data_IF_163968749012
#
_entry.id   IF_163968749012
#
_cell.length_a   1.000
_cell.length_b   1.000
_cell.length_c   1.000
_cell.angle_alpha   90.00
_cell.angle_beta   90.00
_cell.angle_gamma   90.00
#
_symmetry.space_group_name_H-M   'P 1'
#
loop_
_entity.id
_entity.type
_entity.pdbx_description
1 polymer ?
#
# COMPACT_ATOMS: atom_id res chain seq x y z
N UNK A 1 -51.43 -9.68 20.94
CA UNK A 1 -52.38 -9.25 20.09
C UNK A 1 -53.00 -8.04 20.60
N UNK A 2 -52.51 -6.81 19.86
CA UNK A 2 -52.66 -5.71 20.25
C UNK A 2 -53.54 -5.15 19.37
N UNK A 3 -54.72 -4.41 19.68
CA UNK A 3 -55.96 -3.54 19.50
C UNK A 3 -55.03 -2.22 18.73
N UNK A 4 -54.90 -1.54 17.78
CA UNK A 4 -55.14 -0.22 17.53
C UNK A 4 -55.88 0.70 17.56
N UNK A 5 -55.89 1.18 18.10
CA UNK A 5 -57.35 2.11 18.12
C UNK A 5 -57.20 3.20 17.64
N UNK A 6 -58.07 3.49 16.36
CA UNK A 6 -57.60 4.96 15.58
C UNK A 6 -58.80 6.23 15.89
N UNK A 7 -58.51 7.23 16.68
CA UNK A 7 -59.75 8.18 17.14
C UNK A 7 -60.77 8.66 15.79
N UNK A 8 -62.23 8.42 15.53
CA UNK A 8 -62.56 9.05 14.44
C UNK A 8 -63.38 7.46 13.25
N UNK A 9 -63.18 5.91 13.26
CA UNK A 9 -63.43 5.40 12.77
C UNK A 9 -65.09 4.21 13.54
N UNK A 10 -65.70 4.42 14.05
CA UNK A 10 -66.96 3.46 14.09
C UNK A 10 -67.09 2.06 13.29
N UNK A 11 -66.44 1.16 13.66
CA UNK A 11 -67.23 -0.24 13.18
C UNK A 11 -68.50 -0.21 13.34
N UNK A 12 -69.67 -0.45 12.61
CA UNK A 12 -70.56 -1.20 12.92
C UNK A 12 -71.34 -1.71 11.89
N UNK A 13 -71.99 -3.31 12.05
CA UNK A 13 -72.35 -4.05 11.03
C UNK A 13 -71.39 -4.09 9.36
N UNK A 14 -70.35 -4.37 9.76
CA UNK A 14 -69.50 -4.15 8.09
C UNK A 14 -69.93 -3.05 7.17
N UNK A 15 -70.01 -1.94 7.82
CA UNK A 15 -70.11 -0.13 6.96
C UNK A 15 -69.34 0.72 8.01
N UNK A 16 -68.13 1.39 6.90
CA UNK A 16 -67.29 1.98 7.31
C UNK A 16 -67.53 3.62 6.80
N UNK A 17 -68.66 4.44 7.87
CA UNK A 17 -68.87 5.18 7.88
C UNK A 17 -68.12 6.56 8.69
N UNK A 18 -67.52 7.16 8.00
CA UNK A 18 -66.88 8.17 8.44
C UNK A 18 -68.00 9.81 8.83
N UNK A 19 -68.17 10.06 10.24
CA UNK A 19 -68.91 11.02 10.56
C UNK A 19 -68.49 11.97 10.29
N UNK A 20 -68.52 12.79 9.26
CA UNK A 20 -68.69 14.08 8.94
C UNK A 20 -69.05 15.44 10.33
N UNK A 21 -68.35 15.55 11.00
CA UNK A 21 -68.77 16.88 11.65
C UNK A 21 -68.57 18.31 11.12
N UNK A 22 -69.92 18.83 10.97
CA UNK A 22 -70.13 20.26 10.52
C UNK A 22 -69.47 21.21 11.08
N UNK A 23 -68.48 21.48 11.98
CA UNK A 23 -68.61 22.48 12.83
C UNK A 23 -66.90 23.07 12.58
N UNK A 24 -66.93 24.73 12.19
CA UNK A 24 -65.93 25.46 12.33
C UNK A 24 -65.02 25.42 11.21
N UNK A 25 -65.58 26.37 10.01
CA UNK A 25 -64.59 27.15 9.07
C UNK A 25 -63.73 28.35 9.33
N UNK A 26 -62.50 27.70 10.42
CA UNK A 26 -61.80 28.41 10.59
C UNK A 26 -61.01 28.83 9.38
N UNK A 27 -60.97 30.41 8.84
CA UNK A 27 -60.30 30.91 7.81
C UNK A 27 -59.02 30.63 8.02
N UNK A 28 -58.52 29.89 6.99
CA UNK A 28 -57.65 29.25 6.42
C UNK A 28 -56.37 30.66 6.44
N UNK A 29 -55.44 31.24 7.22
CA UNK A 29 -54.53 31.87 6.72
C UNK A 29 -53.86 31.54 6.42
N UNK A 30 -53.93 31.24 4.69
CA UNK A 30 -52.65 31.29 3.98
C UNK A 30 -51.17 31.91 4.60
N UNK A 31 -50.78 31.60 5.54
CA UNK A 31 -48.90 31.83 5.15
C UNK A 31 -48.39 31.96 4.15
N UNK A 32 -48.51 33.02 3.12
CA UNK A 32 -47.04 32.63 2.01
C UNK A 32 -46.06 32.67 2.61
N UNK A 33 -44.98 32.01 2.65
CA UNK A 33 -43.70 31.71 3.10
C UNK A 33 -43.12 32.85 2.11
N UNK A 34 -41.85 33.45 3.42
CA UNK A 34 -40.87 34.71 2.70
C UNK A 34 -40.65 33.62 1.81
N UNK A 35 -40.75 34.91 0.68
CA UNK A 35 -39.84 34.45 -0.97
C UNK A 35 -38.30 34.58 -0.24
N UNK A 36 -37.51 33.78 -0.32
CA UNK A 36 -36.23 34.03 0.12
C UNK A 36 -35.82 34.11 -1.11
N UNK A 37 -35.65 35.39 -1.45
CA UNK A 37 -34.51 36.03 -2.69
C UNK A 37 -32.80 35.55 -2.29
N UNK A 38 -33.08 34.37 -3.17
CA UNK A 38 -31.77 33.57 -3.48
C UNK A 38 -31.14 34.51 -4.06
N UNK A 39 -29.91 35.51 -3.99
CA UNK A 39 -29.70 36.18 -5.06
C UNK A 39 -28.26 35.54 -4.67
N UNK A 40 -28.60 34.65 -6.62
CA UNK A 40 -27.42 33.93 -7.33
C UNK A 40 -26.47 34.92 -7.33
N UNK A 41 -25.52 35.20 -6.89
CA UNK A 41 -24.57 35.69 -7.02
C UNK A 41 -23.51 35.04 -8.51
N UNK A 42 -23.42 35.34 -9.28
CA UNK A 42 -22.70 34.86 -10.28
C UNK A 42 -21.31 35.21 -9.96
N UNK A 43 -20.28 34.25 -10.39
CA UNK A 43 -18.63 34.75 -10.28
C UNK A 43 -18.61 35.72 -11.36
N UNK A 44 -17.79 37.06 -10.98
CA UNK A 44 -17.61 38.00 -12.03
C UNK A 44 -15.92 37.53 -12.83
N UNK A 45 -15.92 38.03 -14.17
CA UNK A 45 -14.91 37.27 -14.94
C UNK A 45 -13.13 37.75 -14.26
N UNK A 46 -13.00 39.11 -13.44
CA UNK A 46 -11.99 39.67 -12.62
C UNK A 46 -11.74 38.29 -11.78
N UNK A 47 -13.08 37.67 -10.84
CA UNK A 47 -12.77 36.66 -10.05
C UNK A 47 -12.29 35.81 -10.25
N UNK A 48 -12.66 35.28 -11.35
CA UNK A 48 -12.19 34.05 -11.98
C UNK A 48 -10.57 34.22 -12.26
N UNK A 49 -10.12 35.15 -12.86
CA UNK A 49 -8.50 35.52 -13.10
C UNK A 49 -7.72 35.52 -12.03
N UNK A 50 -8.35 36.18 -11.01
CA UNK A 50 -7.46 36.49 -9.98
C UNK A 50 -7.23 34.83 -8.94
N UNK A 51 -8.46 34.22 -9.16
CA UNK A 51 -8.13 32.85 -8.54
C UNK A 51 -7.37 32.13 -9.07
N UNK A 52 -7.95 32.17 -10.44
CA UNK A 52 -6.91 31.55 -11.49
C UNK A 52 -5.27 31.66 -11.23
N UNK A 53 -4.93 33.08 -11.51
CA UNK A 53 -3.26 33.62 -10.92
C UNK A 53 -3.09 32.88 -9.47
N UNK A 54 -3.86 33.10 -8.05
CA UNK A 54 -3.32 32.71 -7.18
C UNK A 54 -3.42 31.24 -7.31
N UNK A 55 -3.62 30.59 -7.92
CA UNK A 55 -3.83 28.75 -8.24
C UNK A 55 -2.83 28.71 -8.66
N UNK A 56 -2.22 29.19 -9.75
CA UNK A 56 -1.12 28.85 -10.65
C UNK A 56 0.11 29.02 -9.67
N UNK A 57 -0.07 30.55 -8.89
CA UNK A 57 1.91 30.83 -8.32
C UNK A 57 1.52 29.30 -7.09
N UNK A 58 0.59 28.99 -6.05
CA UNK A 58 0.56 28.24 -5.47
C UNK A 58 1.37 26.48 -5.71
N UNK A 59 0.53 26.10 -7.64
CA UNK A 59 0.78 25.24 -7.75
C UNK A 59 2.34 25.07 -8.28
N UNK A 60 2.96 26.40 -8.59
CA UNK A 60 4.66 26.33 -8.72
C UNK A 60 5.59 25.73 -7.24
N UNK A 61 4.74 26.47 -6.41
CA UNK A 61 5.98 26.35 -4.99
C UNK A 61 5.58 25.12 -4.34
N UNK A 62 4.35 24.36 -4.72
CA UNK A 62 3.56 23.09 -3.91
C UNK A 62 4.52 21.53 -5.04
N UNK A 63 4.23 22.38 -6.18
CA UNK A 63 4.69 20.63 -7.17
C UNK A 63 6.22 20.10 -6.71
N UNK A 64 7.05 21.03 -6.45
CA UNK A 64 8.10 20.20 -5.99
C UNK A 64 8.50 19.38 -4.71
N UNK A 65 7.90 19.96 -3.94
CA UNK A 65 7.70 19.20 -2.28
C UNK A 65 6.63 18.09 -2.85
N UNK A 66 5.51 18.01 -3.78
CA UNK A 66 4.98 16.71 -3.86
C UNK A 66 5.56 15.68 -4.81
N UNK A 67 6.13 16.27 -5.30
CA UNK A 67 7.20 15.12 -6.32
C UNK A 67 8.52 14.60 -5.12
N UNK A 68 9.14 15.14 -4.36
CA UNK A 68 9.91 14.58 -3.34
C UNK A 68 9.13 13.90 -2.11
N UNK A 69 7.79 14.31 -1.85
CA UNK A 69 7.23 13.42 -1.28
C UNK A 69 6.74 11.89 -1.57
N UNK A 70 6.37 12.13 -3.17
CA UNK A 70 5.78 10.50 -3.68
C UNK A 70 7.42 9.85 -3.74
N UNK A 71 8.42 10.33 -3.92
CA UNK A 71 9.73 9.74 -4.19
C UNK A 71 10.02 8.89 -3.08
N UNK A 72 10.00 9.78 -2.09
CA UNK A 72 10.17 9.47 -0.61
C UNK A 72 9.59 7.96 -0.43
N UNK A 73 8.52 8.17 -0.39
CA UNK A 73 7.00 7.24 0.01
C UNK A 73 7.44 5.79 -0.77
N UNK A 74 7.83 6.01 -2.00
CA UNK A 74 7.98 4.94 -3.07
C UNK A 74 9.10 4.00 -2.51
N UNK A 75 9.94 4.74 -2.23
CA UNK A 75 11.62 4.28 -2.01
C UNK A 75 11.20 3.52 -0.68
N UNK A 76 10.71 3.91 0.15
CA UNK A 76 10.80 3.40 1.92
C UNK A 76 9.61 2.13 1.91
N UNK A 77 8.92 2.02 0.78
CA UNK A 77 7.62 1.43 0.18
C UNK A 77 8.42 -0.03 -0.59
N UNK A 78 9.59 0.28 -0.86
CA UNK A 78 9.58 -1.03 -2.03
C UNK A 78 11.40 -1.44 -0.95
N UNK A 79 11.84 -0.40 -0.20
CA UNK A 79 12.60 -0.94 1.14
C UNK A 79 11.74 -2.31 1.94
N UNK A 80 11.05 -1.76 2.33
CA UNK A 80 9.75 -2.45 3.12
C UNK A 80 9.56 -3.71 2.73
N UNK A 81 9.39 -3.93 1.60
CA UNK A 81 9.31 -4.71 0.87
C UNK A 81 9.99 -6.04 0.94
N UNK A 82 11.35 -5.53 0.52
CA UNK A 82 11.79 -6.22 0.45
C UNK A 82 12.43 -7.15 1.88
N UNK A 83 12.65 -6.07 2.48
CA UNK A 83 13.03 -6.38 4.07
C UNK A 83 11.64 -7.44 4.82
N UNK A 84 10.40 -7.16 4.54
CA UNK A 84 9.42 -8.22 4.56
C UNK A 84 8.97 -9.67 4.06
N UNK A 85 10.09 -9.51 2.81
CA UNK A 85 9.92 -10.71 1.98
C UNK A 85 11.25 -11.80 2.63
N UNK A 86 12.51 -10.90 3.34
CA UNK A 86 13.37 -11.73 3.42
C UNK A 86 13.09 -12.05 5.02
N UNK A 87 12.43 -11.05 5.79
CA UNK A 87 11.95 -11.98 7.30
C UNK A 87 10.62 -12.83 7.23
N UNK A 88 9.92 -13.08 6.11
CA UNK A 88 8.95 -13.77 5.53
C UNK A 88 9.83 -15.06 5.12
N UNK A 89 10.40 -14.99 4.17
CA UNK A 89 12.00 -16.35 3.96
C UNK A 89 12.00 -17.02 4.91
N UNK A 90 12.91 -16.35 5.69
CA UNK A 90 13.32 -17.04 7.34
C UNK A 90 12.27 -17.46 8.07
N UNK A 91 10.99 -16.87 8.22
CA UNK A 91 10.04 -17.62 9.05
C UNK A 91 9.70 -18.92 8.29
N UNK A 92 9.17 -18.82 7.11
CA UNK A 92 8.96 -19.72 6.56
C UNK A 92 10.23 -20.92 6.82
N UNK A 93 11.57 -20.81 6.63
CA UNK A 93 12.30 -21.72 6.74
C UNK A 93 12.64 -22.12 8.32
N UNK A 94 12.07 -21.63 9.13
CA UNK A 94 12.07 -22.06 10.55
C UNK A 94 11.04 -22.95 10.76
N UNK A 95 9.11 -22.55 10.54
CA UNK A 95 8.30 -23.46 10.13
C UNK A 95 8.11 -24.64 9.59
N UNK A 96 9.39 -24.59 8.68
CA UNK A 96 8.79 -25.75 7.89
C UNK A 96 10.02 -26.73 8.23
N UNK A 97 11.29 -26.02 9.05
CA UNK A 97 12.58 -26.60 9.71
C UNK A 97 13.27 -27.18 8.00
N UNK A 98 13.16 -26.25 7.00
CA UNK A 98 13.72 -26.55 5.58
C UNK A 98 14.80 -25.35 5.37
N UNK A 99 15.56 -25.09 3.96
CA UNK A 99 16.05 -24.30 3.42
C UNK A 99 15.12 -22.95 2.93
N UNK A 100 15.09 -22.07 2.80
CA UNK A 100 14.19 -20.84 1.95
C UNK A 100 15.15 -20.19 1.15
N UNK A 101 15.56 -19.74 -0.01
CA UNK A 101 15.71 -19.03 -0.67
C UNK A 101 15.01 -17.71 -0.82
N UNK A 102 16.02 -16.73 -0.88
CA UNK A 102 14.92 -15.47 -2.26
C UNK A 102 15.75 -14.98 -2.96
N UNK A 103 15.79 -15.26 -4.19
CA UNK A 103 16.78 -14.74 -5.28
C UNK A 103 16.02 -13.43 -6.00
N UNK A 104 16.59 -12.36 -6.68
CA UNK A 104 16.52 -11.74 -8.39
C UNK A 104 15.68 -12.89 -8.71
N UNK A 105 14.77 -12.55 -9.93
CA UNK A 105 13.84 -13.02 -10.67
C UNK A 105 12.49 -13.08 -10.98
N UNK A 106 12.16 -13.26 -11.90
CA UNK A 106 10.50 -13.41 -12.06
C UNK A 106 9.56 -14.26 -12.25
N UNK A 107 8.06 -14.56 -12.08
CA UNK A 107 7.56 -15.05 -12.32
C UNK A 107 7.34 -16.30 -13.29
N UNK A 108 8.03 -16.30 -14.30
CA UNK A 108 8.36 -17.33 -15.53
C UNK A 108 9.18 -17.34 -15.68
N UNK A 109 10.53 -16.88 -14.96
CA UNK A 109 11.88 -16.92 -15.02
C UNK A 109 12.92 -17.83 -13.70
N UNK A 110 12.20 -18.01 -12.83
CA UNK A 110 12.90 -18.02 -11.40
C UNK A 110 14.10 -17.50 -11.30
N UNK A 111 14.90 -17.87 -10.40
CA UNK A 111 16.24 -17.49 -10.00
C UNK A 111 17.36 -17.47 -11.68
N UNK A 112 16.98 -16.47 -12.19
CA UNK A 112 17.67 -16.36 -13.12
C UNK A 112 18.54 -15.35 -13.72
N UNK A 113 19.49 -15.13 -12.20
CA UNK A 113 20.50 -14.03 -12.66
C UNK A 113 19.89 -12.56 -12.78
N UNK A 114 18.93 -12.06 -12.76
CA UNK A 114 18.52 -10.76 -12.61
C UNK A 114 18.51 -10.11 -11.77
N UNK A 115 18.33 -8.63 -11.97
CA UNK A 115 18.34 -7.53 -11.10
C UNK A 115 17.78 -7.67 -9.63
N UNK A 116 18.35 -7.32 -8.98
CA UNK A 116 16.95 -7.35 -7.65
C UNK A 116 15.60 -6.40 -8.23
N UNK A 117 15.97 -5.19 -8.55
CA UNK A 117 14.82 -4.31 -9.58
C UNK A 117 13.97 -4.84 -10.12
N UNK A 118 14.29 -6.05 -11.00
CA UNK A 118 13.16 -6.56 -12.12
C UNK A 118 12.29 -7.62 -10.85
N UNK A 119 12.39 -7.81 -9.90
CA UNK A 119 11.70 -8.89 -8.91
C UNK A 119 12.34 -9.62 -8.32
N UNK A 120 11.55 -10.33 -7.26
CA UNK A 120 12.45 -11.70 -6.29
C UNK A 120 11.30 -12.65 -6.43
N UNK A 121 12.05 -13.88 -6.12
CA UNK A 121 11.42 -14.87 -6.03
C UNK A 121 11.55 -15.55 -4.01
N UNK A 122 10.47 -16.13 -4.05
CA UNK A 122 11.16 -16.92 -2.34
C UNK A 122 10.63 -18.37 -2.94
N UNK A 123 11.41 -19.17 -2.07
CA UNK A 123 11.02 -20.40 -2.54
C UNK A 123 11.78 -21.57 -1.40
N UNK A 124 11.45 -22.62 -1.33
CA UNK A 124 11.87 -23.59 -0.42
C UNK A 124 12.71 -24.52 -1.64
N UNK A 125 14.24 -24.24 -0.75
CA UNK A 125 15.08 -25.27 -1.73
C UNK A 125 15.49 -26.63 -0.73
N UNK A 126 15.16 -27.89 -1.63
CA UNK A 126 15.24 -28.97 -1.11
C UNK A 126 16.12 -30.17 -1.12
N UNK A 127 17.26 -29.26 -2.07
CA UNK A 127 18.38 -29.60 -2.42
C UNK A 127 19.58 -28.46 -1.56
N UNK A 128 19.41 -27.48 -1.70
CA UNK A 128 20.25 -26.61 -0.79
C UNK A 128 21.01 -26.24 -1.85
N UNK A 129 20.72 -26.10 -3.10
CA UNK A 129 22.01 -25.22 -4.04
C UNK A 129 21.62 -23.92 -4.91
N UNK A 130 20.47 -23.11 -3.94
CA UNK A 130 19.80 -22.12 -3.96
C UNK A 130 19.48 -21.48 -5.76
N UNK A 131 19.13 -22.64 -6.42
CA UNK A 131 18.61 -22.46 -7.80
C UNK A 131 17.36 -22.94 -7.09
N UNK A 132 16.22 -22.03 -7.79
CA UNK A 132 14.43 -22.46 -8.16
C UNK A 132 14.27 -23.73 -9.17
N UNK A 133 14.28 -24.78 -8.57
CA UNK A 133 13.69 -26.08 -9.97
C UNK A 133 12.40 -26.19 -9.58
N UNK A 134 12.02 -27.01 -10.84
CA UNK A 134 10.46 -26.63 -11.26
C UNK A 134 9.63 -27.52 -10.37
N UNK A 135 10.44 -28.55 -9.12
CA UNK A 135 9.53 -29.08 -7.92
C UNK A 135 9.39 -28.47 -6.68
N UNK A 136 10.37 -27.49 -6.68
CA UNK A 136 10.41 -26.81 -5.71
C UNK A 136 9.07 -25.89 -5.56
N UNK A 137 8.94 -25.58 -4.38
CA UNK A 137 7.59 -24.74 -4.19
C UNK A 137 8.23 -23.25 -3.88
N UNK A 138 7.40 -22.43 -4.86
CA UNK A 138 7.50 -21.07 -4.54
C UNK A 138 6.41 -20.49 -3.81
N UNK A 139 7.05 -19.50 -2.82
CA UNK A 139 6.33 -18.97 -1.54
C UNK A 139 5.99 -17.43 -1.92
N UNK A 140 6.71 -16.93 -2.21
CA UNK A 140 6.49 -15.54 -3.06
C UNK A 140 7.16 -15.27 -4.04
N UNK A 141 6.06 -13.82 -4.99
CA UNK A 141 6.96 -13.67 -6.28
C UNK A 141 6.49 -11.89 -6.26
N UNK A 142 7.90 -11.21 -5.95
CA UNK A 142 7.67 -10.16 -6.23
C UNK A 142 8.06 -9.02 -6.88
N UNK A 143 6.95 -8.87 -8.34
CA UNK A 143 7.12 -7.88 -8.90
C UNK A 143 8.61 -7.18 -9.42
N UNK A 144 8.58 -6.69 -10.58
CA UNK A 144 9.55 -5.31 -10.89
C UNK A 144 9.41 -4.30 -9.81
N UNK A 145 10.46 -3.15 -9.51
CA UNK A 145 10.06 -1.96 -8.97
C UNK A 145 9.99 -1.09 -9.52
N UNK A 146 8.86 -0.38 -9.31
CA UNK A 146 8.54 1.04 -9.66
C UNK A 146 9.24 2.15 -10.32
N UNK A 147 9.32 2.81 -10.87
CA UNK A 147 10.21 4.61 -10.88
C UNK A 147 11.48 4.22 -11.23
N UNK A 148 12.21 3.07 -11.96
CA UNK A 148 13.46 3.18 -12.57
C UNK A 148 14.09 2.96 -11.03
N UNK A 149 13.87 2.60 -10.19
CA UNK A 149 14.59 2.46 -8.79
C UNK A 149 15.49 1.25 -8.94
N UNK A 150 16.80 1.37 -8.36
CA UNK A 150 18.15 0.22 -8.67
C UNK A 150 17.91 -0.39 -7.27
N UNK A 151 18.13 -1.63 -7.03
CA UNK A 151 18.42 -2.36 -5.98
C UNK A 151 19.71 -3.44 -6.08
N UNK A 152 20.98 -3.24 -5.47
CA UNK A 152 22.18 -3.56 -5.83
C UNK A 152 22.26 -4.60 -4.25
N UNK A 153 22.83 -5.54 -4.55
CA UNK A 153 23.47 -6.18 -2.97
C UNK A 153 24.86 -6.11 -3.18
N UNK A 154 25.47 -6.10 -2.28
CA UNK A 154 27.07 -6.52 -1.85
C UNK A 154 26.92 -8.14 -2.43
N UNK A 155 28.62 -8.35 -2.42
CA UNK A 155 28.80 -9.50 -3.38
C UNK A 155 28.22 -10.71 -2.68
N UNK A 156 28.24 -10.86 -1.55
CA UNK A 156 27.78 -12.13 -0.70
C UNK A 156 26.01 -12.38 -0.77
N UNK A 157 24.79 -11.46 -0.75
CA UNK A 157 23.77 -11.15 -1.38
C UNK A 157 23.23 -10.97 -2.42
N UNK A 158 24.47 -10.74 -3.10
CA UNK A 158 24.08 -10.25 -4.81
C UNK A 158 23.17 -10.95 -5.82
N UNK A 159 23.47 -12.50 -5.33
CA UNK A 159 23.03 -13.46 -6.07
C UNK A 159 21.93 -14.21 -5.57
N UNK A 160 21.44 -14.04 -4.39
CA UNK A 160 20.69 -14.73 -3.55
C UNK A 160 20.87 -14.64 -2.10
N UNK A 161 19.44 -14.59 -1.22
CA UNK A 161 19.99 -14.97 0.30
C UNK A 161 18.92 -16.52 0.87
N UNK A 162 19.81 -17.18 1.43
CA UNK A 162 19.09 -18.29 2.01
C UNK A 162 19.37 -18.25 3.70
N UNK A 163 18.02 -19.02 4.12
CA UNK A 163 17.82 -19.26 5.66
C UNK A 163 17.90 -20.64 5.86
N UNK A 164 18.64 -20.89 6.49
CA UNK A 164 18.56 -22.13 7.46
C UNK A 164 17.35 -22.64 8.01
N UNK A 165 17.23 -23.81 8.78
CA UNK A 165 15.76 -24.40 9.62
C UNK A 165 15.99 -23.54 10.87
N UNK A 166 17.13 -22.67 11.27
CA UNK A 166 17.20 -22.35 12.17
C UNK A 166 17.14 -20.66 12.27
N UNK A 167 17.03 -20.42 11.18
CA UNK A 167 16.31 -18.97 10.35
C UNK A 167 17.71 -18.17 10.50
N UNK A 168 19.26 -18.83 10.17
CA UNK A 168 20.20 -18.11 10.27
C UNK A 168 20.33 -17.78 8.57
N UNK A 169 21.10 -16.65 8.47
CA UNK A 169 21.21 -16.58 6.91
C UNK A 169 22.53 -17.52 6.94
N UNK A 170 22.33 -18.46 5.79
CA UNK A 170 23.35 -19.14 5.69
C UNK A 170 23.96 -19.20 4.12
N UNK A 171 25.45 -19.50 3.51
CA UNK A 171 25.42 -20.26 1.80
C UNK A 171 25.02 -21.26 2.20
N UNK A 172 25.41 -21.41 0.45
CA UNK A 172 25.02 -23.30 0.08
C UNK A 172 26.67 -23.84 0.83
N UNK A 173 27.02 -23.78 0.67
CA UNK A 173 28.70 -23.97 1.40
C UNK A 173 28.62 -24.11 3.15
N UNK A 174 27.59 -23.37 3.83
CA UNK A 174 27.77 -23.35 5.35
C UNK A 174 28.18 -22.32 5.83
N UNK A 175 28.43 -21.26 5.13
CA UNK A 175 29.50 -20.06 5.53
C UNK A 175 28.30 -19.48 5.69
N UNK A 176 28.40 -18.54 7.30
CA UNK A 176 27.68 -17.19 7.42
C UNK A 176 27.14 -16.33 6.24
N UNK A 177 26.14 -16.37 6.23
CA UNK A 177 25.80 -14.89 4.86
C UNK A 177 25.55 -13.58 5.56
N UNK A 178 26.10 -12.43 5.16
CA UNK A 178 25.99 -11.15 5.71
C UNK A 178 26.18 -10.46 4.41
N UNK A 179 25.02 -9.19 4.22
CA UNK A 179 25.65 -8.24 3.59
C UNK A 179 24.55 -7.50 3.69
N UNK A 180 24.55 -5.95 2.24
CA UNK A 180 23.85 -4.95 2.59
C UNK A 180 23.17 -4.73 0.87
N UNK A 181 21.90 -4.40 0.78
CA UNK A 181 21.16 -3.83 -0.40
C UNK A 181 20.95 -2.71 -0.06
N UNK A 182 21.77 -1.94 -1.47
CA UNK A 182 21.09 -0.68 -1.68
C UNK A 182 20.36 -0.25 -2.35
N UNK A 183 19.22 0.55 -2.27
CA UNK A 183 17.98 1.18 -2.80
C UNK A 183 18.29 2.65 -3.00
N UNK A 184 18.32 3.03 -4.36
CA UNK A 184 18.33 4.32 -5.05
C UNK A 184 16.98 4.31 -5.75
N UNK A 185 16.84 5.64 -5.96
CA UNK A 185 15.80 6.50 -6.95
C UNK A 185 16.65 6.77 -7.98
N UNK A 186 16.05 7.33 -8.52
CA UNK A 186 16.18 8.52 -9.76
C UNK A 186 17.34 9.91 -9.25
N UNK A 187 17.34 9.98 -7.97
CA UNK A 187 18.07 11.17 -7.10
C UNK A 187 19.19 10.69 -6.94
N UNK A 188 19.93 9.30 -6.94
CA UNK A 188 20.84 8.71 -6.87
C UNK A 188 21.44 8.06 -5.43
N UNK A 189 22.23 8.22 -5.21
CA UNK A 189 23.15 7.80 -3.47
C UNK A 189 22.42 9.09 -2.81
N UNK A 190 22.40 8.99 -1.52
CA UNK A 190 22.71 9.80 -0.63
C UNK A 190 21.48 9.65 0.72
N UNK A 191 20.77 10.87 1.25
CA UNK A 191 20.07 10.84 2.63
C UNK A 191 18.77 9.97 2.49
N UNK A 192 18.60 10.31 0.91
CA UNK A 192 17.02 9.40 0.46
C UNK A 192 16.74 8.01 0.46
N UNK A 193 18.19 7.62 0.15
CA UNK A 193 19.22 6.09 -0.54
C UNK A 193 18.97 5.04 1.16
N UNK A 194 18.33 4.26 0.75
CA UNK A 194 18.01 2.93 1.95
C UNK A 194 19.17 1.82 1.81
N UNK A 195 18.75 1.48 2.98
CA UNK A 195 20.26 0.42 3.07
C UNK A 195 19.66 -0.58 3.75
N UNK A 196 19.51 -1.91 3.11
CA UNK A 196 19.20 -3.18 3.95
C UNK A 196 20.20 -4.56 4.06
N UNK A 197 20.02 -4.34 5.53
CA UNK A 197 21.59 -4.79 6.38
C UNK A 197 20.93 -6.55 6.56
N UNK A 198 21.79 -7.68 5.92
CA UNK A 198 21.35 -8.94 6.34
C UNK A 198 22.68 -9.27 6.79
N UNK A 199 22.30 -10.22 8.15
CA UNK A 199 23.42 -10.33 8.93
C UNK A 199 23.15 -11.74 9.39
N UNK A 200 24.06 -12.65 9.44
CA UNK A 200 24.17 -13.84 9.15
C UNK A 200 23.39 -14.51 10.82
N UNK A 201 22.64 -13.90 11.69
CA UNK A 201 21.81 -14.43 12.44
C UNK A 201 20.59 -14.85 11.75
N UNK A 202 20.66 -14.12 10.87
CA UNK A 202 19.18 -14.26 9.66
C UNK A 202 18.14 -12.89 10.05
N UNK A 203 18.82 -11.81 10.73
CA UNK A 203 17.97 -10.41 10.83
C UNK A 203 18.27 -9.67 9.71
N UNK A 204 17.54 -9.06 8.98
CA UNK A 204 17.11 -8.11 8.27
C UNK A 204 16.87 -6.54 8.69
N UNK A 205 17.06 -5.52 8.41
CA UNK A 205 17.07 -4.02 8.85
C UNK A 205 16.89 -3.01 7.71
N UNK A 206 16.37 -1.96 7.60
CA UNK A 206 16.07 -1.18 6.86
C UNK A 206 16.80 0.08 7.57
N UNK A 207 17.40 1.14 6.75
CA UNK A 207 19.02 2.07 7.42
C UNK A 207 18.33 2.61 6.26
N UNK A 208 18.94 4.40 6.86
CA UNK A 208 19.31 5.15 5.18
C UNK A 208 20.37 4.86 5.43
N UNK A 209 20.82 4.88 3.87
CA UNK A 209 21.89 4.53 3.36
C UNK A 209 23.31 5.38 3.49
N UNK A 210 24.02 5.33 4.13
CA UNK A 210 25.22 6.12 4.80
C UNK A 210 26.27 5.96 3.76
N UNK A 211 27.75 6.53 3.86
CA UNK A 211 29.01 6.16 3.13
C UNK A 211 29.44 4.85 3.32
N UNK A 212 29.29 5.04 5.15
CA UNK A 212 29.40 3.72 5.74
C UNK A 212 28.61 2.45 5.75
N UNK A 213 27.88 2.29 4.33
CA UNK A 213 27.09 0.92 3.89
C UNK A 213 27.49 0.67 2.58
N UNK A 214 28.91 0.90 2.40
CA UNK A 214 29.39 0.68 0.80
C UNK A 214 30.58 -0.80 1.14
#
# INVERSE_FOLDING_TARGET
>A
MALITMPGVVFENGIITTRTDNRLRLPMRFYAPPTSNNSNHGFTLLELLVTVAILAIVAVIAAPSLQNFVLNNRIRTQAAALTTSLVFARTEAISRSVHVVTCPGTASGGCNGTLWEDGWVVFVDTNNDSVLDEEETRLEIHVALDGDNTLRGTTDVRDYVSFDYDGRAQKVNGDPQSGTFILCDQRGFGDHARAIDVIATGRSRNLIATDSSQ
#
